data_IF_522236894815
#
_entry.id   IF_522236894815
#
_cell.length_a   1.000
_cell.length_b   1.000
_cell.length_c   1.000
_cell.angle_alpha   90.00
_cell.angle_beta   90.00
_cell.angle_gamma   90.00
#
_symmetry.space_group_name_H-M   'P 1'
#
loop_
_entity.id
_entity.type
_entity.pdbx_description
1 polymer ?
#
# COMPACT_ATOMS: atom_id res chain seq x y z
N UNK A 1 -17.87 8.70 8.61
CA UNK A 1 -16.72 8.87 7.66
C UNK A 1 -16.03 7.96 7.12
N UNK A 2 -16.12 7.63 5.42
CA UNK A 2 -15.86 6.33 5.09
C UNK A 2 -14.12 6.59 5.19
N UNK A 3 -13.57 5.35 4.74
CA UNK A 3 -12.11 5.36 4.77
C UNK A 3 -11.56 6.12 3.54
N UNK A 4 -11.96 5.96 2.54
CA UNK A 4 -11.32 7.69 1.46
C UNK A 4 -11.59 8.78 2.49
N UNK A 5 -12.77 9.42 2.40
CA UNK A 5 -12.37 10.60 3.29
C UNK A 5 -11.00 10.64 4.17
N UNK A 6 -11.03 9.51 5.44
CA UNK A 6 -10.43 9.55 5.92
C UNK A 6 -8.71 9.61 5.36
N UNK A 7 -8.23 9.09 4.57
CA UNK A 7 -7.23 9.35 3.76
C UNK A 7 -6.92 10.09 3.24
N UNK A 8 -7.73 10.72 2.64
CA UNK A 8 -7.89 11.85 1.23
C UNK A 8 -7.54 12.94 2.41
N UNK A 9 -8.05 13.30 4.24
CA UNK A 9 -7.56 14.34 4.79
C UNK A 9 -6.27 14.56 5.18
N UNK A 10 -5.50 12.81 5.46
CA UNK A 10 -4.03 12.58 5.96
C UNK A 10 -3.42 13.10 5.00
N UNK A 11 -4.20 12.63 3.65
CA UNK A 11 -2.84 13.28 1.99
C UNK A 11 -2.99 14.62 2.14
N UNK A 12 -4.24 15.17 2.63
CA UNK A 12 -4.19 16.98 2.36
C UNK A 12 -3.16 17.50 3.68
N UNK A 13 -3.65 17.00 4.79
CA UNK A 13 -2.65 17.47 5.92
C UNK A 13 -1.22 17.02 6.08
N UNK A 14 -1.15 16.17 4.93
CA UNK A 14 0.57 15.19 4.94
C UNK A 14 1.29 16.75 3.84
N UNK A 15 0.39 17.62 3.36
CA UNK A 15 1.18 18.42 2.31
C UNK A 15 0.90 17.82 0.41
N UNK A 16 0.27 16.96 0.48
CA UNK A 16 -0.38 16.25 -0.90
C UNK A 16 -1.28 16.69 -1.15
N UNK A 17 -1.57 17.28 -2.82
CA UNK A 17 -2.67 17.57 -3.46
C UNK A 17 -3.03 16.11 -3.93
N UNK A 18 -4.37 15.25 -3.30
CA UNK A 18 -4.53 14.26 -3.77
C UNK A 18 -5.34 14.41 -4.77
N UNK A 19 -5.28 13.49 -6.01
CA UNK A 19 -6.55 13.15 -7.03
C UNK A 19 -6.39 12.12 -6.55
N UNK A 20 -8.05 11.91 -6.75
CA UNK A 20 -8.89 10.47 -6.41
C UNK A 20 -9.21 9.73 -7.33
N UNK A 21 -8.66 8.45 -7.16
CA UNK A 21 -8.75 7.58 -8.47
C UNK A 21 -10.06 7.11 -9.02
N UNK A 22 -10.66 6.44 -10.35
CA UNK A 22 -11.68 5.97 -10.35
C UNK A 22 -11.86 4.54 -9.89
N UNK A 23 -13.21 3.88 -9.34
CA UNK A 23 -12.52 2.31 -9.13
C UNK A 23 -11.92 1.51 -10.80
N UNK A 24 -12.54 1.53 -10.95
CA UNK A 24 -11.40 1.07 -12.62
C UNK A 24 -9.89 1.26 -12.58
N UNK A 25 -9.23 2.52 -11.74
CA UNK A 25 -7.93 2.75 -12.20
C UNK A 25 -7.40 2.08 -10.35
N UNK A 26 -8.35 2.61 -9.52
CA UNK A 26 -7.83 1.42 -8.46
C UNK A 26 -7.81 -0.09 -8.20
N UNK A 27 -8.77 -0.75 -9.12
CA UNK A 27 -8.97 -2.06 -9.65
C UNK A 27 -7.08 -1.88 -10.57
N UNK A 28 -6.70 -1.61 -11.77
CA UNK A 28 -6.08 -1.96 -12.45
C UNK A 28 -4.59 -1.47 -11.58
N UNK A 29 -4.12 -1.07 -10.75
CA UNK A 29 -3.44 -0.56 -9.64
C UNK A 29 -3.30 -1.57 -8.74
N UNK A 30 -4.39 -2.23 -8.29
CA UNK A 30 -4.35 -3.38 -7.18
C UNK A 30 -3.39 -4.57 -8.12
N UNK A 31 -4.26 -4.97 -9.48
CA UNK A 31 -3.81 -5.95 -10.17
C UNK A 31 -2.38 -5.82 -10.83
N UNK A 32 -1.53 -4.27 -11.27
CA UNK A 32 -0.27 -4.56 -10.97
C UNK A 32 0.54 -4.52 -9.74
N UNK A 33 0.22 -4.28 -8.76
CA UNK A 33 0.91 -4.44 -7.29
C UNK A 33 0.89 -5.84 -7.49
N UNK A 34 0.04 -6.83 -7.36
CA UNK A 34 0.19 -8.05 -7.26
C UNK A 34 1.02 -8.47 -7.96
N UNK A 35 1.27 -8.54 -9.65
CA UNK A 35 1.65 -8.70 -10.40
C UNK A 35 3.11 -8.31 -9.96
N UNK A 36 3.84 -7.85 -9.39
CA UNK A 36 5.33 -7.36 -8.71
C UNK A 36 4.76 -8.00 -7.07
N UNK A 37 4.60 -7.75 -6.29
CA UNK A 37 4.89 -8.40 -4.81
C UNK A 37 4.07 -9.52 -4.60
N UNK A 38 2.55 -10.12 -5.36
CA UNK A 38 2.09 -10.76 -4.47
C UNK A 38 2.61 -12.46 -5.90
N UNK A 39 3.57 -12.50 -6.77
CA UNK A 39 4.12 -13.38 -7.45
C UNK A 39 4.59 -14.92 -6.62
N UNK A 40 4.93 -14.57 -5.83
CA UNK A 40 5.65 -15.71 -4.75
C UNK A 40 4.19 -16.10 -4.33
N UNK A 41 3.27 -15.07 -3.60
CA UNK A 41 2.15 -16.27 -3.27
C UNK A 41 1.22 -17.23 -4.31
N UNK A 42 1.01 -16.32 -5.65
CA UNK A 42 0.64 -16.78 -7.08
C UNK A 42 1.06 -18.16 -7.61
N UNK A 43 3.16 -18.37 -7.38
CA UNK A 43 3.27 -19.43 -7.53
C UNK A 43 3.08 -20.53 -6.89
N UNK A 44 3.17 -20.44 -5.48
CA UNK A 44 3.31 -21.47 -4.44
C UNK A 44 1.28 -21.70 -4.39
N UNK A 45 0.13 -20.73 -4.22
CA UNK A 45 -1.11 -21.16 -4.18
C UNK A 45 -2.26 -20.99 -5.55
N UNK A 46 -1.73 -20.59 -6.39
CA UNK A 46 -2.48 -20.21 -7.53
C UNK A 46 -3.36 -18.77 -7.67
N UNK A 47 -3.35 -17.87 -6.01
CA UNK A 47 -4.16 -17.31 -5.83
C UNK A 47 -3.10 -15.84 -5.80
N UNK A 48 -3.76 -14.75 -5.79
CA UNK A 48 -3.45 -13.23 -5.77
C UNK A 48 -3.48 -12.57 -4.63
N UNK A 49 -3.81 -13.15 -4.24
CA UNK A 49 -4.56 -12.68 -2.65
C UNK A 49 -5.01 -13.59 -1.49
N UNK A 50 -4.57 -13.31 -0.23
CA UNK A 50 -4.42 -14.78 0.79
C UNK A 50 -5.23 -13.79 2.04
N UNK A 51 -6.38 -14.75 2.72
CA UNK A 51 -7.56 -13.99 3.54
C UNK A 51 -8.14 -12.70 3.12
N UNK A 52 -8.49 -12.20 1.83
CA UNK A 52 -8.65 -10.65 1.14
C UNK A 52 -7.85 -9.56 1.55
N UNK A 53 -6.74 -10.01 1.93
CA UNK A 53 -5.72 -8.49 2.31
C UNK A 53 -4.68 -8.80 1.53
N UNK A 54 -4.12 -7.84 0.51
CA UNK A 54 -2.59 -8.24 0.01
C UNK A 54 -1.85 -7.95 0.74
N UNK A 55 -1.55 -7.21 1.79
CA UNK A 55 -0.55 -7.49 2.48
C UNK A 55 -0.08 -8.51 3.39
N UNK A 56 -1.05 -9.29 3.43
CA UNK A 56 -0.26 -10.71 3.73
C UNK A 56 -0.04 -11.48 2.80
N UNK A 57 0.95 -10.91 1.86
CA UNK A 57 1.88 -11.64 0.91
C UNK A 57 3.14 -11.21 1.73
N UNK A 58 3.19 -10.55 2.59
CA UNK A 58 4.41 -10.39 3.48
C UNK A 58 4.43 -11.14 5.29
N UNK A 59 3.02 -11.12 5.69
CA UNK A 59 3.20 -11.80 6.57
C UNK A 59 2.92 -13.31 6.79
N UNK A 60 2.72 -13.84 5.60
CA UNK A 60 2.91 -15.41 5.44
C UNK A 60 4.45 -15.58 4.03
N UNK A 61 5.38 -14.44 4.21
CA UNK A 61 6.68 -14.53 3.62
C UNK A 61 6.98 -15.26 2.54
N UNK A 62 5.58 -14.96 1.70
CA UNK A 62 5.13 -15.23 0.23
C UNK A 62 6.67 -14.08 -0.86
N UNK A 63 6.47 -12.80 -0.12
CA UNK A 63 7.66 -11.95 -0.62
C UNK A 63 8.74 -11.20 -0.13
N UNK A 64 9.56 -11.06 -0.03
CA UNK A 64 10.87 -10.56 1.02
C UNK A 64 10.49 -9.12 1.28
N UNK A 65 10.42 -8.64 2.78
CA UNK A 65 10.30 -7.90 3.36
C UNK A 65 11.11 -7.22 4.77
N UNK A 66 11.03 -6.13 4.87
CA UNK A 66 11.22 -5.68 6.28
C UNK A 66 9.74 -5.25 7.21
N UNK A 67 10.46 -5.29 8.26
CA UNK A 67 8.87 -4.54 8.90
C UNK A 67 9.28 -3.68 10.45
N UNK A 68 8.34 -3.15 10.89
CA UNK A 68 8.72 -2.33 12.39
C UNK A 68 9.46 -1.17 12.38
N UNK A 69 10.17 -1.01 12.68
CA UNK A 69 11.02 0.23 12.91
C UNK A 69 12.10 0.15 11.30
N UNK A 70 12.48 -1.03 10.65
CA UNK A 70 13.47 -1.00 9.72
C UNK A 70 12.53 -0.64 8.73
N UNK A 71 11.02 -0.91 8.09
CA UNK A 71 10.27 -0.40 7.39
C UNK A 71 9.97 1.23 7.71
N UNK A 72 9.44 1.39 8.68
CA UNK A 72 9.74 3.08 8.57
C UNK A 72 10.97 3.36 8.95
N UNK A 73 11.89 2.99 8.79
CA UNK A 73 13.42 3.97 8.34
C UNK A 73 13.38 4.00 6.83
N UNK A 74 12.82 2.71 6.17
CA UNK A 74 13.29 2.85 4.73
C UNK A 74 12.19 3.27 3.88
N UNK A 75 11.05 3.74 4.89
CA UNK A 75 9.57 4.81 4.08
C UNK A 75 10.09 6.38 4.23
N UNK A 76 10.84 6.59 5.44
CA UNK A 76 11.32 7.88 5.83
C UNK A 76 12.37 8.47 4.52
N UNK A 77 13.03 7.49 4.14
CA UNK A 77 14.44 7.63 3.65
C UNK A 77 13.98 7.92 2.02
N UNK A 78 12.31 7.38 1.44
CA UNK A 78 12.06 7.91 0.25
C UNK A 78 12.16 9.36 -0.01
N UNK A 79 12.74 9.49 -1.45
CA UNK A 79 12.77 10.89 -1.90
C UNK A 79 10.96 10.82 -2.39
N UNK A 80 10.93 12.32 -2.52
CA UNK A 80 9.76 12.58 -3.57
C UNK A 80 9.88 12.05 -4.59
N UNK A 81 8.53 11.67 -4.94
CA UNK A 81 7.62 10.82 -6.31
C UNK A 81 6.68 10.76 -6.47
N UNK A 82 5.80 10.34 -7.94
CA UNK A 82 5.02 10.38 -7.94
C UNK A 82 4.58 8.68 -7.32
N UNK A 83 2.92 8.63 -6.53
CA UNK A 83 3.08 7.73 -5.87
C UNK A 83 1.51 7.40 -5.73
N UNK A 84 1.30 6.19 -5.25
CA UNK A 84 -0.48 5.88 -5.54
C UNK A 84 -0.57 5.36 -3.89
N UNK A 85 -2.04 5.84 -3.16
CA UNK A 85 -2.27 5.05 -2.00
C UNK A 85 -3.84 4.47 -2.10
N UNK A 86 -3.73 3.68 -1.84
CA UNK A 86 -5.01 2.62 -2.72
C UNK A 86 -5.75 1.06 -1.03
N UNK A 87 -6.52 0.86 -1.61
CA UNK A 87 -7.12 -0.02 -0.74
C UNK A 87 -6.75 -1.33 -0.66
N UNK A 88 -5.75 -1.90 0.93
CA UNK A 88 -4.99 -3.03 0.72
C UNK A 88 -6.39 -3.96 0.95
N UNK A 89 -7.55 -3.91 0.83
CA UNK A 89 -8.70 -5.28 0.91
C UNK A 89 -9.04 -4.94 0.05
N UNK A 90 -8.97 -6.52 -0.74
CA UNK A 90 -9.51 -6.83 -2.30
C UNK A 90 -10.67 -6.08 -2.42
N UNK A 91 -11.70 -6.33 -1.77
CA UNK A 91 -13.14 -5.96 -2.39
C UNK A 91 -13.62 -4.34 -1.82
N UNK A 92 -12.87 -3.31 -1.60
CA UNK A 92 -12.89 -2.01 -1.61
C UNK A 92 -11.80 -1.31 -2.65
N UNK A 93 -12.48 -0.93 -3.19
CA UNK A 93 -12.33 0.70 -3.85
C UNK A 93 -11.92 1.71 -4.33
N UNK A 94 -10.93 2.26 -3.15
CA UNK A 94 -10.33 3.56 -3.12
C UNK A 94 -9.12 3.97 -3.48
N UNK A 95 -8.71 5.15 -4.01
CA UNK A 95 -7.01 5.37 -4.13
C UNK A 95 -7.24 6.78 -4.50
N UNK A 96 -5.71 7.10 -4.23
CA UNK A 96 -5.55 8.32 -4.60
C UNK A 96 -4.08 8.23 -5.36
N UNK A 97 -3.85 9.44 -6.31
CA UNK A 97 -2.64 9.53 -6.66
C UNK A 97 -2.09 10.45 -6.19
N UNK A 98 -0.95 10.78 -5.72
CA UNK A 98 -0.17 12.49 -5.16
C UNK A 98 1.22 12.43 -5.74
N UNK A 99 1.70 13.77 -5.75
CA UNK A 99 3.00 14.02 -6.38
C UNK A 99 3.87 14.41 -4.87
N UNK A 100 4.98 13.95 -4.49
CA UNK A 100 5.70 14.67 -3.27
C UNK A 100 5.95 13.64 -2.47
N UNK A 101 6.47 13.43 -1.46
CA UNK A 101 6.93 12.81 -0.26
C UNK A 101 5.76 12.13 -0.01
N UNK A 102 5.61 11.03 0.13
CA UNK A 102 4.65 10.28 0.83
C UNK A 102 4.43 10.22 2.91
N UNK A 103 3.20 10.81 3.06
CA UNK A 103 3.50 11.10 4.53
C UNK A 103 3.85 9.94 5.01
N UNK A 104 4.48 10.15 6.35
CA UNK A 104 5.13 9.36 7.47
C UNK A 104 3.89 8.91 8.45
N UNK A 105 2.51 9.63 8.42
CA UNK A 105 1.25 9.54 9.39
C UNK A 105 0.41 9.44 8.57
N UNK A 106 0.65 7.94 7.95
CA UNK A 106 -1.14 7.03 7.58
C UNK A 106 -1.50 6.88 8.78
N UNK A 107 -3.06 6.76 8.51
CA UNK A 107 -4.16 6.37 9.65
C UNK A 107 -3.94 4.78 9.98
N UNK A 108 -3.61 4.21 11.13
CA UNK A 108 -3.15 2.90 11.62
C UNK A 108 -4.44 1.71 11.39
N UNK A 109 -5.62 2.40 11.22
CA UNK A 109 -7.03 1.70 11.14
C UNK A 109 -7.78 1.36 9.90
N UNK A 110 -6.64 1.36 8.91
CA UNK A 110 -6.98 1.13 7.57
C UNK A 110 -5.99 0.39 6.65
N UNK A 111 -6.25 -0.63 6.27
CA UNK A 111 -5.61 -1.18 5.44
C UNK A 111 -5.63 -0.85 4.07
N UNK A 112 -4.01 0.26 3.99
CA UNK A 112 -3.46 0.79 2.49
C UNK A 112 -1.97 0.52 2.32
N UNK A 113 -1.95 -0.27 0.98
CA UNK A 113 -0.72 0.37 -0.06
C UNK A 113 -0.33 1.12 -0.61
N UNK A 114 0.88 1.66 -0.20
CA UNK A 114 1.28 2.93 -0.96
C UNK A 114 2.95 2.76 -1.52
N UNK A 115 2.75 3.47 -2.49
CA UNK A 115 4.11 2.80 -3.88
C UNK A 115 4.17 4.13 -4.97
N UNK A 116 5.07 3.74 -5.13
CA UNK A 116 5.41 5.01 -6.35
C UNK A 116 4.75 4.19 -7.61
N UNK A 117 4.44 4.76 -8.62
CA UNK A 117 3.77 4.87 -9.93
C UNK A 117 4.63 3.36 -10.25
N UNK A 118 5.76 3.49 -10.37
CA UNK A 118 7.03 2.57 -10.86
C UNK A 118 6.83 0.86 -10.42
N UNK A 119 6.38 1.15 -8.91
CA UNK A 119 6.38 -0.02 -7.94
C UNK A 119 7.47 -0.66 -8.00
N UNK A 120 9.16 0.32 -7.27
CA UNK A 120 10.13 -0.25 -7.46
C UNK A 120 10.20 -0.51 -5.96
N UNK A 121 9.34 -0.10 -5.05
CA UNK A 121 8.97 0.04 -3.76
C UNK A 121 7.50 -0.32 -3.23
N UNK A 122 7.27 -0.41 -2.02
CA UNK A 122 5.76 -0.41 -1.80
C UNK A 122 6.18 -0.51 -0.09
N UNK A 123 5.10 0.26 0.77
CA UNK A 123 4.78 0.31 2.22
C UNK A 123 3.13 -0.26 2.50
N UNK A 124 3.27 -0.93 3.09
CA UNK A 124 1.86 -1.91 3.23
C UNK A 124 1.81 -1.31 4.97
N UNK A 125 0.10 -0.62 5.20
CA UNK A 125 0.28 -0.71 6.69
C UNK A 125 -0.95 -1.61 6.77
N UNK A 126 -1.45 -1.73 8.05
CA UNK A 126 -2.09 -2.92 8.97
C UNK A 126 -3.17 -1.97 9.42
N UNK A 127 -3.91 -2.46 9.56
CA UNK A 127 -5.13 -2.29 10.37
C UNK A 127 -5.04 -3.27 11.87
N UNK A 128 -3.98 -3.94 11.63
CA UNK A 128 -3.67 -5.04 12.48
C UNK A 128 -2.44 -4.80 13.51
N UNK A 129 -2.86 -3.87 14.68
CA UNK A 129 -1.31 -3.87 15.57
C UNK A 129 0.12 -4.42 16.13
N UNK A 130 -0.10 -5.75 15.63
CA UNK A 130 0.99 -6.84 15.66
C UNK A 130 1.58 -7.32 14.38
N UNK A 131 0.75 -6.64 13.26
CA UNK A 131 1.69 -6.84 11.95
C UNK A 131 1.92 -5.85 10.92
N UNK A 132 2.96 -5.67 11.14
CA UNK A 132 3.60 -4.78 9.59
C UNK A 132 3.93 -3.44 10.37
N UNK A 133 3.76 -2.36 9.73
CA UNK A 133 3.66 -2.08 8.21
C UNK A 133 5.16 -2.93 7.83
N UNK A 134 4.63 -3.08 6.35
CA UNK A 134 5.84 -4.12 5.64
C UNK A 134 5.95 -2.99 4.69
N UNK A 135 7.59 -2.94 4.31
CA UNK A 135 8.18 -2.15 3.10
C UNK A 135 9.07 -3.23 2.57
N UNK A 136 8.64 -3.35 1.09
CA UNK A 136 9.14 -4.34 0.36
C UNK A 136 9.90 -3.99 -0.92
N UNK A 137 10.51 -4.29 -1.71
CA UNK A 137 11.21 -4.12 -2.76
C UNK A 137 11.03 -4.89 -3.95
N UNK A 138 10.63 -5.45 -5.39
CA UNK A 138 10.23 -6.27 -6.03
C UNK A 138 11.29 -7.41 -6.07
#
# INVERSE_FOLDING_TARGET
MSHASKIHDVLVAGGCAPVELTDKEVWSWQKRWREVFARGLHAATGKWVLHEFDWHVFSYEHHPYVTGDRAWNAYRAIEPCSFIVISAYAHETFGFQCEGKPPERLKRDIDILVAPTTLDWTMAFTHEGHCGPYFAEP
#
